data_IF_705917640064
#
_entry.id   IF_705917640064
#
_cell.length_a   1.000
_cell.length_b   1.000
_cell.length_c   1.000
_cell.angle_alpha   90.00
_cell.angle_beta   90.00
_cell.angle_gamma   90.00
#
_symmetry.space_group_name_H-M   'P 1'
#
loop_
_entity.id
_entity.type
_entity.pdbx_description
1 polymer ?
#
# COMPACT_ATOMS: atom_id res chain seq x y z
N UNK A 1 -26.79 -19.00 -0.26
CA UNK A 1 -26.09 -19.20 0.21
C UNK A 1 -24.51 -18.18 -0.05
N UNK A 2 -24.97 -17.20 1.04
CA UNK A 2 -23.79 -15.88 0.32
C UNK A 2 -22.76 -15.85 0.91
N UNK A 3 -22.16 -16.60 0.88
CA UNK A 3 -20.80 -16.50 1.48
C UNK A 3 -19.79 -14.80 1.40
N UNK A 4 -20.17 -14.18 1.70
CA UNK A 4 -19.58 -12.61 1.66
C UNK A 4 -18.65 -13.07 2.37
N UNK A 5 -17.40 -13.21 1.98
CA UNK A 5 -16.34 -13.43 3.11
C UNK A 5 -15.83 -11.87 3.37
N UNK A 6 -16.45 -11.51 4.92
CA UNK A 6 -16.13 -10.08 5.39
C UNK A 6 -14.72 -9.87 5.57
N UNK A 7 -13.96 -9.49 4.55
CA UNK A 7 -12.88 -8.72 4.49
C UNK A 7 -12.78 -7.81 5.65
N UNK A 8 -12.09 -8.14 6.72
CA UNK A 8 -11.82 -7.47 7.72
C UNK A 8 -11.07 -5.96 7.63
N UNK A 9 -11.90 -4.72 7.65
CA UNK A 9 -11.48 -3.71 7.09
C UNK A 9 -10.47 -3.56 8.10
N UNK A 10 -9.11 -3.28 7.10
CA UNK A 10 -7.70 -3.19 7.60
C UNK A 10 -7.50 -1.40 7.78
N UNK A 11 -6.52 -1.29 8.99
CA UNK A 11 -6.73 0.00 9.16
C UNK A 11 -4.80 0.56 8.65
N UNK A 12 -5.03 1.73 7.72
CA UNK A 12 -4.16 2.44 7.07
C UNK A 12 -3.67 3.27 8.09
N UNK A 13 -2.15 3.05 8.74
CA UNK A 13 -1.90 3.97 9.42
C UNK A 13 -0.37 4.54 8.91
N UNK A 14 -0.12 3.87 7.46
CA UNK A 14 1.00 4.82 6.82
C UNK A 14 0.80 4.92 5.70
N UNK A 15 0.98 6.01 4.36
CA UNK A 15 1.01 6.00 2.90
C UNK A 15 2.17 6.71 2.53
N UNK A 16 2.99 6.02 1.58
CA UNK A 16 4.36 6.11 1.38
C UNK A 16 4.92 6.12 -0.33
N UNK A 17 5.72 6.42 -0.54
CA UNK A 17 6.18 6.14 -1.87
C UNK A 17 6.76 5.19 -1.91
N UNK A 18 7.01 4.46 -3.03
CA UNK A 18 7.69 3.05 -3.28
C UNK A 18 7.68 3.16 -4.85
N UNK A 19 8.77 2.12 -5.20
CA UNK A 19 8.56 1.49 -6.30
C UNK A 19 8.70 -0.36 -5.91
N UNK A 20 7.83 -0.76 -7.26
CA UNK A 20 7.59 -2.13 -6.99
C UNK A 20 7.94 -2.56 -8.68
N UNK A 21 7.75 -4.03 -8.42
CA UNK A 21 8.29 -5.18 -9.34
C UNK A 21 6.99 -6.20 -9.53
N UNK A 22 5.66 -6.30 -10.38
CA UNK A 22 4.72 -7.23 -10.58
C UNK A 22 5.76 -9.09 -10.97
N UNK A 23 7.02 -8.85 -11.52
CA UNK A 23 7.39 -10.02 -11.83
C UNK A 23 8.58 -9.70 -11.09
N UNK A 24 9.71 -10.92 -11.02
CA UNK A 24 11.16 -11.38 -10.47
C UNK A 24 11.95 -10.43 -11.52
N UNK A 25 11.99 -10.55 -12.98
CA UNK A 25 12.63 -9.99 -14.32
C UNK A 25 11.56 -8.60 -14.69
N UNK A 26 11.04 -8.25 -14.28
CA UNK A 26 10.11 -7.32 -14.46
C UNK A 26 10.76 -5.63 -13.80
N UNK A 27 10.23 -4.74 -14.96
CA UNK A 27 11.02 -3.38 -14.53
C UNK A 27 10.38 -2.78 -13.33
N UNK A 28 11.05 -2.11 -12.70
CA UNK A 28 10.38 -1.25 -11.49
C UNK A 28 9.71 0.21 -11.92
N UNK A 29 8.54 -0.62 -11.49
CA UNK A 29 7.26 1.30 -11.64
C UNK A 29 7.05 2.01 -10.30
N UNK A 30 6.75 3.10 -10.17
CA UNK A 30 6.72 4.27 -9.13
C UNK A 30 4.74 3.59 -8.77
N UNK A 31 4.70 4.09 -7.26
CA UNK A 31 3.75 3.50 -6.47
C UNK A 31 3.38 4.11 -5.43
N UNK A 32 2.66 3.85 -4.85
CA UNK A 32 2.07 4.55 -3.32
C UNK A 32 1.97 3.33 -2.33
N UNK A 33 2.82 2.75 -1.65
CA UNK A 33 2.51 1.69 -0.68
C UNK A 33 1.55 1.88 1.00
N UNK A 34 0.48 1.19 0.89
CA UNK A 34 -0.35 1.23 2.11
C UNK A 34 0.15 0.31 3.27
N UNK A 35 0.48 1.10 4.46
CA UNK A 35 1.24 -0.04 5.45
C UNK A 35 2.74 -0.26 4.62
N UNK A 36 3.45 0.46 4.59
CA UNK A 36 4.41 -0.07 3.75
C UNK A 36 4.65 -1.25 2.62
N UNK A 37 3.21 -1.62 2.02
CA UNK A 37 2.34 -2.55 1.22
C UNK A 37 1.88 -3.70 1.70
N UNK A 38 2.05 -3.50 3.17
CA UNK A 38 1.22 -4.78 3.83
C UNK A 38 0.04 -4.82 3.23
N UNK A 39 -0.94 -4.07 2.97
CA UNK A 39 -2.51 -3.64 2.93
C UNK A 39 -2.34 -3.86 0.79
N UNK A 40 -2.14 -2.98 0.81
CA UNK A 40 -2.23 -2.43 -0.82
C UNK A 40 -0.72 -2.01 -1.40
N UNK A 41 -0.36 -1.87 -2.49
CA UNK A 41 0.37 -1.26 -3.50
C UNK A 41 -0.17 -0.64 -5.01
N UNK A 42 -0.41 0.61 -4.96
CA UNK A 42 -1.60 1.96 -6.00
C UNK A 42 -0.46 2.12 -6.98
N UNK A 43 -0.87 1.90 -8.25
CA UNK A 43 0.01 1.85 -9.73
C UNK A 43 -0.08 3.30 -9.60
N UNK A 44 0.74 4.06 -10.51
CA UNK A 44 0.38 5.21 -11.12
C UNK A 44 -0.98 6.04 -11.78
N UNK A 45 -1.77 4.76 -12.21
CA UNK A 45 -3.16 4.99 -12.33
C UNK A 45 -4.10 4.89 -11.47
N UNK A 46 -3.75 4.90 -10.31
CA UNK A 46 -4.52 5.06 -8.77
C UNK A 46 -5.24 3.72 -9.10
N UNK A 47 -4.46 2.42 -9.46
CA UNK A 47 -5.71 1.30 -9.37
C UNK A 47 -4.60 -0.30 -8.39
N UNK A 48 -4.98 -0.63 -7.27
CA UNK A 48 -4.37 -1.89 -6.56
C UNK A 48 -3.64 -2.78 -7.63
N UNK A 49 -2.40 -3.23 -6.88
CA UNK A 49 -1.59 -3.92 -7.75
C UNK A 49 -1.83 -5.38 -7.26
N UNK A 50 -2.56 -6.31 -7.86
CA UNK A 50 -2.75 -7.98 -7.39
C UNK A 50 -1.81 -8.52 -6.91
N UNK A 51 -0.90 -8.32 -8.05
CA UNK A 51 0.62 -9.16 -7.59
C UNK A 51 1.54 -8.40 -7.39
N UNK A 52 2.65 -8.42 -6.32
CA UNK A 52 3.50 -7.63 -6.00
C UNK A 52 4.86 -8.76 -5.86
N UNK A 53 5.59 -8.47 -6.73
CA UNK A 53 6.74 -9.30 -6.35
C UNK A 53 7.97 -9.11 -5.62
N UNK A 54 7.97 -7.70 -5.44
CA UNK A 54 9.22 -7.27 -4.85
C UNK A 54 8.58 -5.65 -4.67
N UNK A 55 8.88 -5.03 -3.40
CA UNK A 55 8.53 -3.82 -3.32
C UNK A 55 9.86 -2.92 -2.82
N UNK A 56 10.15 -1.96 -2.93
CA UNK A 56 11.22 -0.68 -2.34
C UNK A 56 10.53 0.47 -1.96
N UNK A 57 10.72 0.41 -0.56
CA UNK A 57 10.29 2.25 -0.13
C UNK A 57 11.43 3.20 -0.54
N UNK A 58 10.35 3.82 -1.02
CA UNK A 58 11.32 4.89 -1.64
C UNK A 58 11.17 6.09 -0.21
N UNK A 59 12.01 7.07 0.34
CA UNK A 59 12.17 7.85 1.61
C UNK A 59 11.55 9.38 1.08
N UNK A 60 11.02 9.31 -0.49
CA UNK A 60 10.42 10.72 -0.73
C UNK A 60 9.43 11.47 -0.29
N UNK A 61 8.37 10.85 0.01
CA UNK A 61 7.28 10.77 1.02
C UNK A 61 6.89 9.65 1.77
N UNK A 62 6.46 9.92 2.98
CA UNK A 62 5.94 9.44 3.93
C UNK A 62 4.89 9.76 5.10
N UNK A 63 3.47 9.73 4.81
CA UNK A 63 2.63 10.23 5.57
C UNK A 63 1.94 9.19 6.62
N UNK A 64 2.02 9.25 7.80
CA UNK A 64 1.70 8.92 9.50
C UNK A 64 0.38 9.09 9.93
N UNK A 65 -0.64 8.39 9.34
CA UNK A 65 -1.73 8.96 9.95
C UNK A 65 -2.28 8.58 11.16
N UNK A 66 -1.35 7.63 12.45
CA UNK A 66 -1.54 7.95 13.34
C UNK A 66 -1.42 9.48 14.46
N UNK A 67 -0.77 9.66 13.56
CA UNK A 67 -0.41 11.42 14.39
C UNK A 67 -1.95 12.08 14.16
N UNK A 68 -2.73 11.79 13.12
CA UNK A 68 -4.14 12.31 12.88
C UNK A 68 -5.35 11.98 13.83
N UNK A 69 -4.65 10.89 13.93
CA UNK A 69 -5.22 9.47 15.53
C UNK A 69 -5.32 10.02 16.71
N UNK A 70 -3.92 10.54 17.32
CA UNK A 70 -3.31 10.72 18.57
C UNK A 70 -3.86 11.79 19.27
N UNK A 71 -4.42 13.02 18.83
CA UNK A 71 -4.99 14.22 18.83
C UNK A 71 -6.57 14.03 19.64
N UNK A 72 -6.97 13.01 19.36
CA UNK A 72 -8.46 12.53 19.59
C UNK A 72 -8.80 11.73 20.98
N UNK A 73 -8.44 12.26 22.05
CA UNK A 73 -8.22 12.12 23.93
C UNK A 73 -8.99 12.70 24.30
#
# INVERSE_FOLDING_TARGET
MDERTHKEQETIYEICSCRFKRAKNGEWEPGIALNGGSIAVIDKCGKEVEEVWDIDRTGDFVLNMEWFFAGKK
#
